data_IF_170826078076
#
_entry.id   IF_170826078076
#
_cell.length_a   1.000
_cell.length_b   1.000
_cell.length_c   1.000
_cell.angle_alpha   90.00
_cell.angle_beta   90.00
_cell.angle_gamma   90.00
#
_symmetry.space_group_name_H-M   'P 1'
#
loop_
_entity.id
_entity.type
_entity.pdbx_description
1 polymer ?
#
# COMPACT_ATOMS: atom_id res chain seq x y z
N UNK A 1 -10.51 75.35 27.89
CA UNK A 1 -9.75 74.47 26.42
C UNK A 1 -9.67 72.93 26.66
N UNK A 2 -10.92 72.33 26.27
CA UNK A 2 -11.16 70.68 26.61
C UNK A 2 -10.79 70.09 25.36
N UNK A 3 -9.30 69.51 25.73
CA UNK A 3 -9.22 68.28 24.79
C UNK A 3 -9.84 66.67 24.49
N UNK A 4 -10.73 66.79 23.88
CA UNK A 4 -11.45 65.55 22.81
C UNK A 4 -10.25 64.59 22.54
N UNK A 5 -10.00 63.67 23.21
CA UNK A 5 -9.48 62.15 23.03
C UNK A 5 -10.28 61.33 22.31
N UNK A 6 -10.44 61.38 21.12
CA UNK A 6 -11.01 59.61 19.77
C UNK A 6 -9.87 58.58 20.45
N UNK A 7 -10.48 57.68 20.77
CA UNK A 7 -10.23 56.49 20.58
C UNK A 7 -10.27 55.80 19.69
N UNK A 8 -9.61 55.13 18.95
CA UNK A 8 -10.25 54.54 17.81
C UNK A 8 -9.84 52.75 17.67
N UNK A 9 -11.28 51.77 18.17
CA UNK A 9 -11.08 50.78 18.49
C UNK A 9 -10.80 50.39 16.84
N UNK A 10 -9.49 49.60 16.70
CA UNK A 10 -9.12 48.64 15.82
C UNK A 10 -10.08 47.32 15.97
N UNK A 11 -11.08 47.49 15.38
CA UNK A 11 -11.73 45.68 15.29
C UNK A 11 -10.67 44.57 14.46
N UNK A 12 -9.97 44.29 15.28
CA UNK A 12 -9.46 42.51 14.36
C UNK A 12 -10.05 41.40 14.06
N UNK A 13 -11.25 41.81 12.68
CA UNK A 13 -11.15 40.94 12.60
C UNK A 13 -10.57 39.50 12.67
N UNK A 14 -10.30 38.85 13.54
CA UNK A 14 -9.84 37.25 13.41
C UNK A 14 -10.49 36.64 12.56
N UNK A 15 -10.85 36.59 10.90
CA UNK A 15 -10.84 35.34 9.99
C UNK A 15 -10.45 33.87 11.01
N UNK A 16 -11.51 33.30 11.31
CA UNK A 16 -11.39 32.17 12.00
C UNK A 16 -11.48 31.31 10.23
N UNK A 17 -10.47 30.93 9.20
CA UNK A 17 -10.22 30.12 8.37
C UNK A 17 -10.82 28.62 9.34
N UNK A 18 -11.70 27.91 8.99
CA UNK A 18 -12.57 26.88 9.40
C UNK A 18 -11.92 26.06 8.50
N UNK A 19 -11.10 24.77 8.31
CA UNK A 19 -11.17 24.08 7.50
C UNK A 19 -12.51 23.94 6.51
N UNK A 20 -12.78 24.58 5.69
CA UNK A 20 -13.51 23.63 4.60
C UNK A 20 -13.33 21.88 4.07
N UNK A 21 -13.85 21.44 4.82
CA UNK A 21 -13.51 20.00 4.43
C UNK A 21 -13.63 20.17 3.16
N UNK A 22 -12.65 19.01 2.16
CA UNK A 22 -12.40 19.29 0.63
C UNK A 22 -13.46 18.56 0.25
N UNK A 23 -14.58 19.57 -0.19
CA UNK A 23 -15.59 19.24 -0.89
C UNK A 23 -15.40 18.76 -2.65
N UNK A 24 -15.50 17.29 -3.12
CA UNK A 24 -15.32 16.94 -4.94
C UNK A 24 -16.07 18.55 -5.56
N UNK A 25 -14.63 18.58 -5.98
CA UNK A 25 -14.58 20.04 -7.49
C UNK A 25 -15.88 19.61 -8.36
N UNK A 26 -16.38 19.81 -8.63
CA UNK A 26 -17.66 20.43 -9.89
C UNK A 26 -17.40 20.83 -11.24
N UNK A 27 -17.06 20.59 -12.34
CA UNK A 27 -16.88 21.78 -13.38
C UNK A 27 -18.48 21.97 -13.67
N UNK A 28 -18.94 23.15 -12.95
CA UNK A 28 -20.49 23.91 -13.43
C UNK A 28 -19.69 25.23 -14.74
N UNK A 29 -20.40 25.03 -15.69
CA UNK A 29 -20.29 26.50 -16.89
C UNK A 29 -21.97 26.61 -16.94
N UNK A 30 -22.62 27.69 -16.38
CA UNK A 30 -23.39 27.88 -16.55
C UNK A 30 -24.16 28.31 -18.04
N UNK A 31 -25.04 27.50 -18.07
CA UNK A 31 -26.11 27.46 -19.65
C UNK A 31 -26.45 29.46 -20.10
N UNK A 32 -26.21 29.56 -21.26
CA UNK A 32 -26.60 30.47 -21.92
C UNK A 32 -25.23 31.80 -21.44
N UNK A 33 -24.38 31.74 -20.54
CA UNK A 33 -22.83 32.43 -20.71
C UNK A 33 -22.49 32.43 -21.60
N UNK A 34 -21.41 33.69 -21.66
CA UNK A 34 -20.46 34.12 -22.90
C UNK A 34 -19.33 32.45 -22.70
N UNK A 35 -19.40 31.55 -21.85
CA UNK A 35 -18.27 30.97 -21.63
C UNK A 35 -19.13 29.81 -22.43
N UNK A 36 -20.84 29.16 -21.92
CA UNK A 36 -20.88 28.64 -22.81
C UNK A 36 -21.41 28.54 -23.98
N UNK A 37 -21.17 29.71 -24.64
CA UNK A 37 -21.66 29.82 -26.00
C UNK A 37 -20.50 29.83 -26.91
N UNK A 38 -19.23 30.05 -25.96
CA UNK A 38 -17.86 29.53 -26.82
C UNK A 38 -17.65 28.02 -26.92
N UNK A 39 -18.11 27.63 -25.47
CA UNK A 39 -18.18 25.72 -25.56
C UNK A 39 -18.47 25.43 -26.73
N UNK A 40 -20.25 26.13 -26.99
CA UNK A 40 -20.95 25.19 -27.94
C UNK A 40 -19.84 25.66 -29.78
N UNK A 41 -19.22 26.89 -29.51
CA UNK A 41 -18.63 27.04 -30.68
C UNK A 41 -17.60 25.75 -30.78
N UNK A 42 -17.28 26.12 -29.85
CA UNK A 42 -15.81 24.34 -30.04
C UNK A 42 -16.51 23.35 -30.52
N UNK A 43 -17.51 23.08 -29.46
CA UNK A 43 -18.14 21.79 -29.68
C UNK A 43 -18.45 21.45 -31.16
N UNK A 44 -18.68 22.18 -32.42
CA UNK A 44 -19.15 22.30 -33.26
C UNK A 44 -17.70 22.24 -34.69
N UNK A 45 -16.46 22.32 -34.36
CA UNK A 45 -15.48 22.48 -34.96
C UNK A 45 -14.83 20.93 -34.85
N UNK A 46 -15.02 20.75 -36.01
CA UNK A 46 -14.41 19.23 -36.60
C UNK A 46 -12.40 18.66 -36.97
N UNK A 47 -12.13 20.47 -37.23
CA UNK A 47 -10.81 20.03 -37.49
C UNK A 47 -9.89 19.72 -35.78
N UNK A 48 -9.37 18.63 -35.47
CA UNK A 48 -8.69 19.26 -33.90
C UNK A 48 -7.68 19.95 -33.82
N UNK A 49 -7.01 20.16 -34.83
CA UNK A 49 -6.38 21.73 -34.24
C UNK A 49 -6.53 22.49 -34.51
N UNK A 50 -7.59 23.40 -35.17
CA UNK A 50 -8.47 24.53 -34.97
C UNK A 50 -9.21 24.19 -33.35
N UNK A 51 -10.21 23.25 -33.08
CA UNK A 51 -10.05 23.25 -31.46
C UNK A 51 -9.23 23.23 -30.68
N UNK A 52 -7.84 22.93 -30.61
CA UNK A 52 -7.05 23.29 -29.94
C UNK A 52 -6.70 24.66 -29.84
N UNK A 53 -6.55 25.42 -30.62
CA UNK A 53 -6.60 26.92 -30.63
C UNK A 53 -7.77 27.66 -29.91
N UNK A 54 -8.97 27.47 -30.61
CA UNK A 54 -10.13 27.97 -30.09
C UNK A 54 -10.18 27.42 -28.33
N UNK A 55 -9.49 26.68 -27.76
CA UNK A 55 -9.96 25.95 -26.21
C UNK A 55 -8.70 27.00 -25.90
N UNK A 56 -7.74 26.84 -26.54
CA UNK A 56 -6.61 28.47 -26.00
C UNK A 56 -6.89 29.83 -25.56
N UNK A 57 -8.07 30.33 -26.89
CA UNK A 57 -8.37 31.36 -26.95
C UNK A 57 -9.49 31.57 -26.04
N UNK A 58 -10.22 30.64 -25.62
CA UNK A 58 -11.50 30.42 -24.27
C UNK A 58 -10.52 30.38 -22.94
N UNK A 59 -9.77 29.86 -22.79
CA UNK A 59 -8.42 30.23 -21.53
C UNK A 59 -8.10 31.27 -21.49
N UNK A 60 -7.42 32.05 -22.69
CA UNK A 60 -7.10 33.33 -22.78
C UNK A 60 -8.40 34.82 -22.08
N UNK A 61 -9.40 34.48 -23.31
CA UNK A 61 -10.84 35.16 -22.31
C UNK A 61 -11.37 34.53 -21.47
N UNK A 62 -11.43 34.18 -20.75
CA UNK A 62 -11.81 33.26 -19.51
C UNK A 62 -11.45 33.07 -18.53
N UNK A 63 -9.62 33.69 -18.36
CA UNK A 63 -8.83 33.38 -17.42
C UNK A 63 -9.09 33.93 -15.74
N UNK A 64 -10.03 34.56 -16.12
CA UNK A 64 -10.93 35.03 -14.41
C UNK A 64 -11.82 33.41 -13.59
N UNK A 65 -12.22 32.67 -14.77
CA UNK A 65 -13.25 31.88 -14.14
C UNK A 65 -12.81 30.50 -14.12
N UNK A 66 -12.13 30.18 -12.67
CA UNK A 66 -11.33 29.25 -12.72
C UNK A 66 -12.80 27.65 -13.28
N UNK A 67 -13.83 27.40 -13.04
CA UNK A 67 -14.55 26.41 -13.71
C UNK A 67 -14.32 26.51 -15.29
N UNK A 68 -13.91 27.56 -16.10
CA UNK A 68 -13.69 27.81 -17.21
C UNK A 68 -12.18 27.27 -17.60
N UNK A 69 -11.47 27.51 -16.62
CA UNK A 69 -9.90 27.60 -16.81
C UNK A 69 -10.07 26.02 -16.14
N UNK A 70 -10.17 24.91 -15.83
CA UNK A 70 -10.63 24.03 -15.54
C UNK A 70 -10.93 23.15 -16.53
N UNK A 71 -11.76 23.31 -17.01
CA UNK A 71 -12.49 22.86 -18.25
C UNK A 71 -11.72 22.69 -19.61
N UNK A 72 -11.19 24.23 -19.58
CA UNK A 72 -10.66 24.42 -21.30
C UNK A 72 -9.23 23.59 -21.16
N UNK A 73 -8.48 23.91 -20.34
CA UNK A 73 -7.37 23.05 -19.73
C UNK A 73 -7.16 21.31 -19.97
N UNK A 74 -8.46 20.85 -19.15
CA UNK A 74 -8.39 19.54 -19.05
C UNK A 74 -9.00 19.09 -20.67
N UNK A 75 -9.75 19.78 -21.88
CA UNK A 75 -10.30 19.83 -22.49
C UNK A 75 -8.80 19.53 -24.31
N UNK A 76 -7.64 20.39 -23.47
CA UNK A 76 -6.50 20.00 -24.23
C UNK A 76 -5.87 19.20 -23.63
N UNK A 77 -5.96 18.57 -22.51
CA UNK A 77 -5.09 17.73 -21.92
C UNK A 77 -5.55 16.35 -22.76
N UNK A 78 -7.24 16.07 -23.24
CA UNK A 78 -7.65 15.26 -23.58
C UNK A 78 -7.23 14.90 -25.15
N UNK A 79 -7.39 16.42 -25.56
CA UNK A 79 -6.80 16.40 -27.28
C UNK A 79 -5.50 16.03 -27.45
N UNK A 80 -4.31 16.05 -26.36
CA UNK A 80 -2.80 16.14 -26.93
C UNK A 80 -3.02 14.54 -26.26
N UNK A 81 -3.98 14.14 -25.68
CA UNK A 81 -3.56 12.73 -25.37
C UNK A 81 -4.28 11.94 -26.80
N UNK A 82 -5.22 12.12 -27.12
CA UNK A 82 -5.65 11.79 -28.29
C UNK A 82 -4.61 11.60 -30.19
N UNK A 83 -3.68 12.38 -29.72
CA UNK A 83 -2.75 13.34 -30.37
C UNK A 83 -1.43 12.53 -30.40
N UNK A 84 -1.43 11.56 -29.13
CA UNK A 84 -0.23 10.86 -28.33
C UNK A 84 0.80 11.89 -27.88
N UNK A 85 0.48 12.97 -27.88
CA UNK A 85 1.45 13.89 -27.10
C UNK A 85 1.13 13.90 -25.39
N UNK A 86 1.31 12.87 -24.92
CA UNK A 86 1.69 12.40 -23.44
C UNK A 86 2.04 13.51 -22.59
N UNK A 87 3.10 14.00 -23.05
CA UNK A 87 3.94 15.14 -21.94
C UNK A 87 2.73 16.91 -22.10
N UNK A 88 2.51 17.15 -23.40
CA UNK A 88 1.36 18.16 -23.48
C UNK A 88 -0.26 17.85 -22.43
N UNK A 89 -0.79 16.78 -22.75
CA UNK A 89 -1.91 16.09 -22.06
C UNK A 89 -1.39 15.89 -20.80
N UNK A 90 -0.57 15.96 -19.78
CA UNK A 90 -0.07 15.81 -18.51
C UNK A 90 -0.12 17.72 -17.65
N UNK A 91 0.96 18.42 -18.51
CA UNK A 91 1.11 19.54 -18.73
C UNK A 91 -0.56 20.27 -18.54
N UNK A 92 -1.51 20.31 -19.21
CA UNK A 92 -2.51 20.49 -19.63
C UNK A 92 -3.55 20.02 -18.24
N UNK A 93 -3.47 19.04 -18.21
CA UNK A 93 -4.44 18.14 -17.12
C UNK A 93 -4.20 18.84 -15.82
N UNK A 94 -2.61 18.41 -15.52
CA UNK A 94 -2.08 19.74 -14.44
C UNK A 94 -2.74 20.90 -13.93
N UNK A 95 -2.26 22.04 -14.81
CA UNK A 95 -2.97 23.06 -14.93
C UNK A 95 -4.55 23.19 -14.59
N UNK A 96 -4.98 21.87 -15.05
CA UNK A 96 -6.96 21.81 -14.96
C UNK A 96 -6.60 21.64 -13.38
N UNK A 97 -6.07 20.65 -12.83
CA UNK A 97 -5.88 20.39 -11.90
C UNK A 97 -5.82 21.55 -10.56
N UNK A 98 -4.82 22.56 -11.07
CA UNK A 98 -4.64 23.72 -10.13
C UNK A 98 -6.05 24.39 -10.18
N UNK A 99 -6.73 24.78 -11.50
CA UNK A 99 -7.83 24.89 -11.31
C UNK A 99 -9.03 24.86 -10.53
N UNK A 100 -8.99 23.08 -9.85
CA UNK A 100 -10.12 22.15 -9.89
C UNK A 100 -9.41 21.07 -9.13
N UNK A 101 -8.38 21.11 -8.37
CA UNK A 101 -7.47 20.03 -7.33
C UNK A 101 -8.11 18.98 -7.00
N UNK A 102 -9.29 19.07 -6.48
CA UNK A 102 -10.64 17.88 -6.08
C UNK A 102 -11.31 17.76 -6.89
N UNK A 103 -11.38 17.38 -8.21
CA UNK A 103 -11.55 16.93 -9.27
C UNK A 103 -11.37 15.42 -9.61
N UNK A 104 -12.08 14.53 -9.58
CA UNK A 104 -12.00 13.20 -9.36
C UNK A 104 -11.98 12.99 -10.60
N UNK A 105 -12.71 13.03 -11.91
CA UNK A 105 -12.73 12.83 -13.36
C UNK A 105 -11.61 13.55 -14.29
N UNK A 106 -10.74 14.71 -13.67
CA UNK A 106 -9.31 14.69 -14.07
C UNK A 106 -8.65 14.49 -13.14
N UNK A 107 -8.52 13.96 -12.38
CA UNK A 107 -7.25 13.14 -11.27
C UNK A 107 -7.82 11.67 -12.01
N UNK A 108 -8.24 10.92 -12.62
CA UNK A 108 -8.59 10.06 -13.37
C UNK A 108 -8.42 9.97 -14.44
N UNK A 109 -8.44 11.10 -15.05
CA UNK A 109 -8.19 11.22 -16.50
C UNK A 109 -6.07 11.35 -16.77
N UNK A 110 -6.12 12.19 -15.72
CA UNK A 110 -4.49 12.30 -15.05
C UNK A 110 -4.05 10.93 -14.85
N UNK A 111 -4.46 9.99 -14.30
CA UNK A 111 -3.90 8.82 -13.55
C UNK A 111 -3.81 8.11 -15.28
N UNK A 112 -4.39 7.47 -16.32
CA UNK A 112 -4.92 7.03 -17.36
C UNK A 112 -3.94 7.50 -18.19
N UNK A 113 -3.76 9.04 -18.61
CA UNK A 113 -2.54 9.64 -19.19
C UNK A 113 -1.07 8.86 -18.45
N UNK A 114 -1.01 8.84 -17.32
CA UNK A 114 0.23 8.50 -16.37
C UNK A 114 0.45 7.37 -16.93
N UNK A 115 -0.48 6.78 -16.94
CA UNK A 115 -0.47 5.42 -17.30
C UNK A 115 0.06 4.82 -18.40
N UNK A 116 -0.33 5.70 -19.49
CA UNK A 116 0.12 5.49 -21.08
C UNK A 116 1.36 6.15 -20.99
N UNK A 117 1.92 6.81 -20.44
CA UNK A 117 3.40 7.85 -20.54
C UNK A 117 4.40 6.68 -19.46
N UNK A 118 3.81 5.85 -18.72
CA UNK A 118 4.50 5.02 -18.08
C UNK A 118 5.25 5.46 -16.94
N UNK A 119 5.00 6.57 -16.36
CA UNK A 119 5.37 7.86 -15.11
C UNK A 119 3.86 7.26 -14.08
N UNK A 120 5.17 5.98 -13.51
CA UNK A 120 4.20 5.67 -12.58
C UNK A 120 3.89 6.49 -11.02
N UNK A 121 5.35 7.46 -11.06
CA UNK A 121 5.00 8.26 -9.84
C UNK A 121 4.15 9.50 -10.14
N UNK A 122 3.65 9.95 -11.30
CA UNK A 122 2.43 10.52 -11.63
C UNK A 122 1.22 9.78 -11.40
N UNK A 123 1.06 8.02 -11.39
CA UNK A 123 -0.23 7.93 -11.34
C UNK A 123 -0.09 7.59 -10.14
N UNK A 124 1.17 7.09 -9.25
CA UNK A 124 0.88 6.99 -7.48
C UNK A 124 -0.05 8.35 -7.21
N UNK A 125 0.71 9.83 -7.76
CA UNK A 125 0.43 11.04 -7.16
C UNK A 125 -1.13 11.64 -7.16
N UNK A 126 -1.51 11.36 -8.26
CA UNK A 126 -2.94 11.42 -8.88
C UNK A 126 -3.94 10.56 -7.89
N UNK A 127 -3.39 8.94 -7.80
CA UNK A 127 -4.22 8.26 -7.22
C UNK A 127 -4.33 8.38 -5.87
N UNK A 128 -3.13 8.95 -5.32
CA UNK A 128 -3.48 9.45 -3.65
C UNK A 128 -4.08 10.28 -3.41
N UNK A 129 -4.16 11.42 -4.20
CA UNK A 129 -4.84 12.95 -4.30
C UNK A 129 -6.65 12.44 -4.56
N UNK A 130 -6.81 11.12 -5.20
CA UNK A 130 -8.06 10.75 -5.82
C UNK A 130 -8.84 10.17 -4.42
N UNK A 131 -7.55 9.60 -3.24
CA UNK A 131 -8.11 8.49 -2.65
C UNK A 131 -8.82 9.77 -1.45
N UNK A 132 -7.38 10.47 -1.39
CA UNK A 132 -7.85 11.79 -0.10
C UNK A 132 -8.93 12.35 -0.65
N UNK A 133 -9.50 12.70 -1.55
CA UNK A 133 -10.39 13.37 -2.32
C UNK A 133 -11.49 12.59 -1.62
N UNK A 134 -11.77 11.63 -2.22
CA UNK A 134 -13.12 10.43 -1.55
C UNK A 134 -13.26 10.58 -0.30
N UNK A 135 -12.05 9.94 0.52
CA UNK A 135 -12.07 10.00 2.04
C UNK A 135 -12.62 11.45 2.79
N UNK A 136 -12.45 12.99 2.18
CA UNK A 136 -13.18 13.79 2.56
C UNK A 136 -14.22 13.80 2.46
N UNK A 137 -15.47 13.50 1.62
CA UNK A 137 -16.55 13.09 1.87
C UNK A 137 -17.27 13.16 2.62
N UNK A 138 -16.96 11.97 3.59
CA UNK A 138 -17.33 11.15 4.77
C UNK A 138 -17.04 12.57 6.04
N UNK A 139 -16.25 13.72 5.83
CA UNK A 139 -15.92 14.84 6.65
C UNK A 139 -16.63 16.06 6.51
N UNK A 140 -17.26 15.71 5.64
CA UNK A 140 -18.24 16.92 4.97
C UNK A 140 -18.78 17.46 6.18
N UNK A 141 -19.14 18.93 6.01
CA UNK A 141 -19.78 19.42 7.36
C UNK A 141 -21.54 19.92 6.81
N UNK A 142 -22.15 20.03 7.57
CA UNK A 142 -23.77 20.35 7.80
C UNK A 142 -23.77 21.75 6.70
N UNK A 143 -24.29 21.95 5.36
CA UNK A 143 -25.32 23.46 4.76
C UNK A 143 -26.11 24.13 5.59
N UNK A 144 -26.06 25.09 5.90
CA UNK A 144 -27.12 25.79 6.38
C UNK A 144 -27.87 25.22 7.41
N UNK A 145 -29.24 24.92 7.13
CA UNK A 145 -30.44 24.29 7.99
C UNK A 145 -29.93 22.94 7.72
N UNK A 146 -29.26 22.21 6.89
CA UNK A 146 -29.34 20.54 7.33
C UNK A 146 -29.54 20.01 8.04
N UNK A 147 -30.54 19.06 8.23
CA UNK A 147 -30.76 18.17 9.09
C UNK A 147 -29.48 16.87 8.92
N UNK A 148 -29.27 16.10 10.05
CA UNK A 148 -28.35 15.04 9.79
C UNK A 148 -28.67 13.97 9.06
N UNK A 149 -30.04 13.48 8.64
CA UNK A 149 -30.19 12.92 7.92
C UNK A 149 -29.95 13.26 6.28
N UNK A 150 -29.99 14.64 6.17
CA UNK A 150 -29.93 15.12 4.79
C UNK A 150 -28.33 15.52 4.20
N UNK A 151 -27.51 15.62 5.15
CA UNK A 151 -26.23 15.33 5.41
C UNK A 151 -25.66 13.95 5.39
N UNK A 152 -26.61 12.90 5.96
CA UNK A 152 -26.18 11.40 5.66
C UNK A 152 -26.38 11.21 4.29
N UNK A 153 -27.68 11.51 3.68
CA UNK A 153 -27.98 11.02 2.16
C UNK A 153 -27.13 11.72 0.94
N UNK A 154 -26.70 13.33 0.94
CA UNK A 154 -25.91 13.92 0.29
C UNK A 154 -24.56 13.10 0.46
N UNK A 155 -23.97 12.32 1.74
CA UNK A 155 -22.65 12.19 1.79
C UNK A 155 -22.52 10.63 1.45
N UNK A 156 -23.87 9.69 1.59
CA UNK A 156 -24.17 8.55 0.62
C UNK A 156 -23.76 8.77 -0.40
N UNK A 157 -25.13 9.47 -1.29
CA UNK A 157 -24.99 10.06 -2.84
C UNK A 157 -24.12 10.32 -3.62
N UNK A 158 -22.66 11.20 -2.92
CA UNK A 158 -21.82 11.73 -3.04
C UNK A 158 -20.75 10.45 -3.17
N UNK A 159 -20.85 9.37 -1.98
CA UNK A 159 -20.08 8.70 -1.84
C UNK A 159 -20.44 7.73 -3.15
N UNK A 160 -21.91 7.06 -3.61
CA UNK A 160 -22.01 6.35 -4.64
C UNK A 160 -21.75 6.61 -6.10
N UNK A 161 -21.74 7.89 -6.22
CA UNK A 161 -21.21 8.59 -7.76
C UNK A 161 -19.69 8.77 -7.92
N UNK A 162 -18.60 8.75 -6.75
CA UNK A 162 -17.61 8.57 -6.58
C UNK A 162 -16.92 7.81 -6.75
N UNK A 163 -17.87 6.18 -6.49
CA UNK A 163 -17.06 5.24 -6.17
C UNK A 163 -15.98 4.44 -7.17
N UNK A 164 -16.93 4.56 -8.68
CA UNK A 164 -15.81 4.21 -9.99
C UNK A 164 -14.50 4.90 -9.84
N UNK A 165 -14.43 6.30 -9.76
CA UNK A 165 -13.49 7.05 -9.93
C UNK A 165 -12.23 6.74 -8.28
N UNK A 166 -12.84 5.96 -7.35
CA UNK A 166 -11.75 5.61 -6.28
C UNK A 166 -11.79 4.52 -6.99
N UNK A 167 -12.06 3.62 -7.29
CA UNK A 167 -11.88 2.16 -7.59
C UNK A 167 -10.52 2.03 -8.66
N UNK A 168 -10.79 2.87 -9.80
CA UNK A 168 -10.05 2.94 -10.71
C UNK A 168 -8.78 3.47 -10.32
N UNK A 169 -8.65 4.73 -9.05
CA UNK A 169 -7.23 5.36 -8.82
C UNK A 169 -6.84 4.36 -7.91
N UNK A 170 -7.47 3.31 -6.83
CA UNK A 170 -7.12 2.37 -6.31
C UNK A 170 -6.54 1.49 -7.16
N UNK A 171 -6.70 0.90 -7.70
CA UNK A 171 -6.41 -0.13 -8.67
C UNK A 171 -4.53 0.48 -9.53
N UNK A 172 -4.90 1.93 -10.16
CA UNK A 172 -3.99 2.52 -10.67
C UNK A 172 -2.68 2.79 -9.80
N UNK A 173 -3.15 3.11 -8.49
CA UNK A 173 -2.11 3.82 -7.13
C UNK A 173 -0.85 2.10 -6.89
N UNK A 174 -1.69 1.03 -6.80
CA UNK A 174 -1.48 -0.16 -6.50
C UNK A 174 -0.74 -0.75 -7.85
N UNK A 175 -1.32 -0.83 -8.59
CA UNK A 175 -0.37 -0.64 -10.04
C UNK A 175 1.21 -0.42 -9.99
N UNK A 176 1.10 0.88 -9.72
CA UNK A 176 2.25 1.61 -10.06
C UNK A 176 3.17 1.13 -8.81
N UNK A 177 2.91 0.99 -7.43
CA UNK A 177 3.26 0.19 -6.33
C UNK A 177 3.55 -0.84 -6.64
N UNK A 178 3.13 -1.90 -7.55
CA UNK A 178 3.30 -3.63 -7.55
C UNK A 178 4.39 -3.32 -8.96
N UNK A 179 5.06 -2.38 -9.55
CA UNK A 179 5.86 -2.22 -10.78
C UNK A 179 7.06 -1.35 -10.33
N UNK A 180 7.03 -0.69 -9.06
CA UNK A 180 8.21 -0.38 -8.90
C UNK A 180 9.02 -1.54 -8.24
N UNK A 181 10.28 -1.31 -8.47
CA UNK A 181 11.17 -2.23 -8.10
C UNK A 181 12.71 -1.93 -7.46
N UNK A 182 12.81 -0.32 -7.06
CA UNK A 182 13.82 0.69 -6.09
C UNK A 182 12.85 -0.33 -4.07
N UNK A 183 12.96 -0.70 -3.49
CA UNK A 183 12.99 -1.20 -2.38
C UNK A 183 12.33 0.29 -1.40
N UNK A 184 13.21 1.08 -1.62
CA UNK A 184 13.15 2.21 -0.50
C UNK A 184 12.10 3.28 -1.44
N UNK A 185 12.01 3.34 -2.40
CA UNK A 185 10.55 3.81 -2.79
C UNK A 185 9.60 3.39 -3.58
N UNK A 186 9.13 1.77 -3.59
CA UNK A 186 8.24 1.24 -3.36
C UNK A 186 7.60 1.44 -1.53
N UNK A 187 8.52 1.16 -0.89
CA UNK A 187 8.11 1.64 0.46
C UNK A 187 7.46 3.15 0.76
N UNK A 188 8.17 4.38 0.12
CA UNK A 188 7.79 5.10 0.26
C UNK A 188 6.47 5.31 -0.79
N UNK A 189 6.12 4.83 -1.17
CA UNK A 189 4.86 4.62 -1.94
C UNK A 189 3.87 4.27 -1.16
N UNK A 190 3.88 2.73 -0.85
CA UNK A 190 3.01 2.41 -0.01
C UNK A 190 2.60 3.13 1.14
N UNK A 191 3.70 3.85 1.97
CA UNK A 191 3.56 5.29 2.91
C UNK A 191 2.50 6.04 2.31
N UNK A 192 3.03 6.54 1.53
CA UNK A 192 1.72 7.72 0.47
C UNK A 192 0.21 7.02 0.65
N UNK A 193 0.17 5.47 -0.24
CA UNK A 193 -1.22 4.96 -0.46
C UNK A 193 -1.68 4.69 0.56
N UNK A 194 -1.51 4.00 1.42
CA UNK A 194 -2.06 3.54 2.73
C UNK A 194 -2.81 4.29 3.74
N UNK A 195 -2.76 5.47 3.73
CA UNK A 195 -4.24 6.24 3.89
C UNK A 195 -4.71 6.98 3.51
N UNK A 196 -4.42 7.17 2.14
CA UNK A 196 -5.48 7.51 1.30
C UNK A 196 -6.86 6.59 0.93
N UNK A 197 -6.39 5.10 1.16
CA UNK A 197 -7.22 3.96 0.90
C UNK A 197 -7.14 3.04 2.03
N UNK A 198 -7.86 3.68 3.26
CA UNK A 198 -7.40 2.37 4.68
C UNK A 198 -8.27 1.58 4.33
N UNK A 199 -9.33 1.59 3.61
CA UNK A 199 -10.36 0.14 2.92
C UNK A 199 -9.81 -0.80 1.85
N UNK A 200 -8.58 -1.09 1.56
CA UNK A 200 -8.00 -1.05 -0.11
C UNK A 200 -8.37 -2.42 -0.33
N UNK A 201 -8.95 -2.90 -0.92
CA UNK A 201 -9.07 -4.47 -1.65
C UNK A 201 -7.66 -5.08 -1.78
N UNK A 202 -6.73 -4.10 -2.12
CA UNK A 202 -5.45 -4.48 -1.99
C UNK A 202 -4.53 -5.19 -1.15
N UNK A 203 -5.38 -4.78 0.72
CA UNK A 203 -4.25 -4.42 1.88
C UNK A 203 -3.07 -5.53 1.66
N UNK A 204 -3.67 -6.62 1.80
CA UNK A 204 -2.58 -8.26 1.70
C UNK A 204 -1.46 -8.31 0.63
N UNK A 205 -1.87 -7.78 -0.59
CA UNK A 205 -0.78 -7.39 -1.87
C UNK A 205 0.36 -6.02 -0.82
N UNK A 206 -0.24 -5.19 -0.49
CA UNK A 206 0.41 -4.15 -0.21
C UNK A 206 1.37 -4.37 1.15
N UNK A 207 0.95 -4.98 2.02
CA UNK A 207 1.46 -5.64 3.22
C UNK A 207 2.63 -6.50 2.86
N UNK A 208 2.50 -7.50 1.58
CA UNK A 208 3.57 -8.32 1.03
C UNK A 208 4.54 -7.47 0.48
N UNK A 209 4.04 -6.78 -0.52
CA UNK A 209 5.40 -5.82 -1.08
C UNK A 209 5.99 -4.55 -0.09
N UNK A 210 5.24 -4.44 1.02
CA UNK A 210 5.99 -3.90 1.94
C UNK A 210 6.99 -4.77 3.18
N UNK A 211 6.29 -5.92 3.35
CA UNK A 211 7.40 -6.79 4.31
C UNK A 211 8.55 -7.03 2.82
N UNK A 212 8.45 -7.56 1.43
CA UNK A 212 9.62 -7.55 1.12
C UNK A 212 10.63 -6.69 0.92
N UNK A 213 9.91 -5.20 0.48
CA UNK A 213 10.58 -4.23 0.88
C UNK A 213 11.61 -3.74 1.89
N UNK A 214 10.73 -4.15 3.17
CA UNK A 214 11.54 -3.67 5.09
C UNK A 214 12.32 -5.19 4.35
N UNK A 215 12.10 -6.10 4.61
CA UNK A 215 13.30 -7.53 4.10
C UNK A 215 14.11 -6.75 3.49
N UNK A 216 14.38 -6.15 2.09
CA UNK A 216 15.65 -6.41 1.31
C UNK A 216 15.83 -5.11 1.89
N UNK A 217 15.51 -3.58 3.14
CA UNK A 217 16.41 -2.98 3.53
C UNK A 217 16.98 -3.32 4.91
N UNK A 218 16.36 -3.69 5.29
CA UNK A 218 17.53 -4.45 6.72
C UNK A 218 17.28 -3.66 7.35
N UNK A 219 16.03 -2.76 7.58
CA UNK A 219 16.14 -1.88 8.60
C UNK A 219 15.03 -2.58 9.91
N UNK A 220 15.70 -3.24 10.54
CA UNK A 220 14.92 -3.65 11.66
C UNK A 220 13.81 -2.92 12.69
N UNK A 221 14.18 -1.17 12.67
CA UNK A 221 13.37 -0.33 13.43
C UNK A 221 12.47 -0.21 12.47
N UNK A 222 12.50 0.46 11.50
CA UNK A 222 11.37 0.60 10.75
C UNK A 222 10.49 -1.14 10.22
N UNK A 223 10.80 -1.81 9.98
CA UNK A 223 9.87 -3.25 10.22
C UNK A 223 9.22 -3.13 11.49
N UNK A 224 9.40 -3.03 12.66
CA UNK A 224 9.02 -3.28 14.19
C UNK A 224 7.83 -1.98 13.64
N UNK A 225 8.47 -0.72 13.12
CA UNK A 225 7.20 0.73 13.67
C UNK A 225 6.25 0.51 12.20
N UNK A 226 6.67 0.03 11.45
CA UNK A 226 5.41 -0.25 10.40
C UNK A 226 4.73 -1.42 10.53
N UNK A 227 5.18 -2.53 10.66
CA UNK A 227 4.48 -3.53 11.16
C UNK A 227 3.68 -3.46 12.51
N UNK A 228 3.89 -2.99 13.88
CA UNK A 228 2.70 -2.51 14.05
C UNK A 228 2.34 -1.43 14.25
N UNK A 229 2.12 -0.61 13.17
CA UNK A 229 0.77 0.40 12.57
C UNK A 229 0.25 -0.40 11.73
N UNK A 230 0.61 -1.35 10.87
CA UNK A 230 -0.01 -2.20 9.97
C UNK A 230 -1.16 -2.95 10.85
N UNK A 231 -0.54 -4.18 12.01
CA UNK A 231 -1.41 -4.82 12.25
C UNK A 231 -2.70 -3.64 13.62
N UNK A 232 -2.29 -2.70 13.89
CA UNK A 232 -3.30 -1.82 14.61
C UNK A 232 -4.65 -1.94 13.64
N UNK A 233 -4.21 -1.78 12.65
CA UNK A 233 -5.53 -1.38 11.40
C UNK A 233 -5.62 -2.51 10.79
N UNK A 234 -4.84 -3.62 10.38
CA UNK A 234 -5.50 -4.88 10.47
C UNK A 234 -4.59 -6.30 11.35
N UNK A 235 -5.07 -6.56 12.38
CA UNK A 235 -4.62 -7.52 13.43
C UNK A 235 -4.60 -9.15 12.62
N UNK A 236 -5.20 -9.10 11.90
CA UNK A 236 -4.75 -10.65 10.74
C UNK A 236 -3.85 -10.40 9.61
N UNK A 237 -3.42 -9.50 9.67
CA UNK A 237 -2.25 -9.43 8.59
C UNK A 237 -1.57 -10.47 8.13
N UNK A 238 -1.70 -11.47 7.12
CA UNK A 238 -0.60 -12.66 7.27
C UNK A 238 0.80 -12.33 6.90
N UNK A 239 1.24 -11.19 6.22
CA UNK A 239 2.06 -10.70 5.58
C UNK A 239 2.98 -10.13 7.04
N UNK A 240 2.24 -9.10 7.52
CA UNK A 240 2.69 -8.50 8.93
C UNK A 240 3.23 -9.52 10.30
N UNK A 241 2.05 -10.34 10.43
CA UNK A 241 2.55 -11.17 11.64
C UNK A 241 3.81 -12.19 10.76
N UNK A 242 3.85 -12.66 9.67
CA UNK A 242 5.17 -13.45 9.43
C UNK A 242 6.71 -12.27 9.41
N UNK A 243 6.30 -11.21 8.82
CA UNK A 243 7.51 -10.47 9.03
C UNK A 243 7.86 -10.18 10.48
N UNK A 244 6.54 -9.58 11.11
CA UNK A 244 7.12 -9.14 12.55
C UNK A 244 7.97 -10.77 13.84
N UNK A 245 7.20 -11.75 13.47
CA UNK A 245 7.35 -12.96 13.89
C UNK A 245 9.43 -13.05 13.61
N UNK A 246 9.53 -13.08 12.53
CA UNK A 246 10.88 -13.26 11.69
C UNK A 246 11.61 -12.43 12.21
N UNK A 247 11.33 -11.05 12.22
CA UNK A 247 11.86 -10.04 13.05
C UNK A 247 12.90 -10.26 14.02
N UNK A 248 11.52 -10.72 14.90
CA UNK A 248 11.60 -10.52 16.34
C UNK A 248 13.01 -12.04 16.57
N UNK A 249 12.43 -13.14 16.50
CA UNK A 249 12.95 -13.55 16.18
C UNK A 249 14.71 -13.76 15.88
N UNK A 250 15.13 -13.30 14.86
CA UNK A 250 16.32 -13.11 14.94
C UNK A 250 17.00 -11.99 15.19
N UNK A 251 16.19 -11.06 15.79
CA UNK A 251 16.95 -9.64 16.62
C UNK A 251 17.50 -11.04 18.18
N UNK A 252 18.93 -10.09 18.16
CA UNK A 252 19.80 -10.53 19.30
C UNK A 252 19.39 -9.68 20.49
N UNK A 253 18.79 -8.71 20.29
CA UNK A 253 18.14 -8.16 21.84
C UNK A 253 17.87 -9.06 23.01
N UNK A 254 18.20 -8.94 23.94
CA UNK A 254 17.15 -9.65 25.14
C UNK A 254 15.79 -9.68 25.33
N UNK A 255 14.93 -10.48 24.92
CA UNK A 255 13.43 -10.63 24.88
C UNK A 255 12.45 -10.75 23.98
N UNK A 256 13.83 -10.55 22.95
CA UNK A 256 12.83 -10.35 21.18
C UNK A 256 12.03 -11.84 21.08
N UNK A 257 12.93 -12.80 21.15
CA UNK A 257 12.32 -14.24 20.70
C UNK A 257 11.12 -14.37 21.31
N UNK A 258 10.66 -13.36 22.66
CA UNK A 258 9.74 -13.66 23.59
C UNK A 258 8.23 -13.36 22.98
N UNK A 259 9.10 -12.12 21.78
CA UNK A 259 8.08 -11.08 21.53
C UNK A 259 7.61 -11.93 20.29
N UNK A 260 8.46 -12.35 19.62
CA UNK A 260 8.15 -13.44 18.38
C UNK A 260 7.16 -14.48 18.53
N UNK A 261 6.85 -15.46 18.99
CA UNK A 261 5.98 -16.20 19.49
C UNK A 261 4.12 -15.73 19.70
N UNK A 262 4.12 -14.48 20.53
CA UNK A 262 2.78 -14.10 19.88
C UNK A 262 2.54 -13.87 18.70
N UNK A 263 3.37 -13.35 17.88
CA UNK A 263 3.09 -12.87 16.41
C UNK A 263 3.02 -14.16 15.59
N UNK A 264 3.96 -15.33 15.77
CA UNK A 264 3.85 -16.87 15.18
C UNK A 264 2.96 -17.50 15.18
N UNK A 265 2.11 -17.08 16.48
CA UNK A 265 0.86 -17.97 17.15
C UNK A 265 -0.41 -17.63 16.33
N UNK A 266 -0.06 -16.18 16.19
CA UNK A 266 -1.41 -15.79 15.29
C UNK A 266 -1.36 -16.04 14.36
N UNK A 267 0.06 -16.19 13.14
CA UNK A 267 0.17 -16.09 12.17
C UNK A 267 -0.63 -18.04 11.67
N UNK A 268 -0.49 -18.57 12.55
CA UNK A 268 -0.81 -20.23 12.39
C UNK A 268 -2.40 -20.15 12.72
N UNK A 269 -3.07 -19.34 13.95
CA UNK A 269 -4.13 -19.28 13.83
C UNK A 269 -5.02 -18.31 12.24
N UNK A 270 -4.47 -17.50 11.55
CA UNK A 270 -4.66 -16.72 10.76
C UNK A 270 -4.72 -17.74 9.49
N UNK A 271 -3.32 -18.23 9.04
CA UNK A 271 -3.51 -18.88 8.43
C UNK A 271 -4.43 -20.06 7.96
N UNK A 272 -4.74 -20.89 8.84
CA UNK A 272 -5.80 -22.07 9.04
C UNK A 272 -5.54 -23.20 8.19
N UNK A 273 -3.89 -23.28 8.19
CA UNK A 273 -3.47 -24.34 6.94
C UNK A 273 -3.79 -25.69 7.01
N UNK A 274 -4.03 -26.32 7.81
CA UNK A 274 -4.50 -27.32 8.30
C UNK A 274 -6.18 -27.39 7.77
N UNK A 275 -7.16 -26.39 7.32
CA UNK A 275 -8.18 -26.52 7.18
C UNK A 275 -8.00 -26.98 5.28
N UNK A 276 -9.26 -28.41 5.32
CA UNK A 276 -9.40 -29.06 4.27
C UNK A 276 -9.77 -27.91 2.85
N UNK A 277 -9.85 -27.18 3.10
CA UNK A 277 -9.75 -25.72 2.46
C UNK A 277 -8.66 -24.77 2.04
N UNK A 278 -7.69 -25.38 2.74
CA UNK A 278 -6.52 -24.12 2.60
C UNK A 278 -5.94 -24.39 1.57
N UNK A 279 -6.00 -23.24 0.55
CA UNK A 279 -5.16 -23.25 -0.65
C UNK A 279 -3.63 -23.40 -0.57
N UNK A 280 -3.17 -23.01 -1.37
CA UNK A 280 -1.38 -23.12 -1.30
C UNK A 280 -1.00 -22.21 -0.64
N UNK A 281 -1.14 -20.72 -0.82
CA UNK A 281 -0.87 -19.87 -0.63
C UNK A 281 -0.81 -19.89 1.36
N UNK A 282 -1.91 -20.12 1.88
CA UNK A 282 -2.12 -20.27 3.46
C UNK A 282 -1.59 -21.27 3.73
N UNK A 283 -0.93 -22.64 3.29
CA UNK A 283 -0.19 -24.09 3.60
C UNK A 283 1.29 -23.26 3.42
N UNK A 284 1.46 -22.44 2.79
CA UNK A 284 3.20 -21.77 2.58
C UNK A 284 3.03 -21.09 3.67
N UNK A 285 1.83 -19.81 4.20
CA UNK A 285 2.31 -19.10 5.09
C UNK A 285 2.11 -19.84 7.03
N UNK A 286 1.23 -20.52 6.57
CA UNK A 286 1.27 -21.57 7.71
C UNK A 286 2.69 -22.86 8.04
N UNK A 287 3.18 -22.67 7.06
CA UNK A 287 4.42 -23.85 7.02
C UNK A 287 5.44 -22.53 7.28
N UNK A 288 5.62 -21.49 7.01
CA UNK A 288 6.78 -20.25 7.39
C UNK A 288 6.72 -20.35 9.28
N UNK A 289 5.01 -19.85 9.43
CA UNK A 289 5.05 -19.88 10.91
C UNK A 289 5.18 -21.15 11.91
N UNK A 290 4.84 -21.54 11.85
CA UNK A 290 5.24 -22.96 12.23
C UNK A 290 6.93 -23.17 12.23
N UNK A 291 8.03 -23.16 11.47
CA UNK A 291 8.69 -22.91 11.35
C UNK A 291 9.94 -21.61 12.01
N UNK A 292 9.39 -20.43 12.49
CA UNK A 292 9.42 -19.33 12.70
C UNK A 292 8.99 -19.58 14.63
N UNK A 293 7.89 -20.44 14.86
CA UNK A 293 7.66 -21.14 16.28
C UNK A 293 8.62 -21.90 16.85
N UNK A 294 8.94 -22.99 15.83
CA UNK A 294 9.84 -23.96 16.08
C UNK A 294 11.13 -23.38 16.70
N UNK A 295 11.92 -23.03 15.77
CA UNK A 295 12.76 -21.68 15.42
C UNK A 295 12.83 -20.88 17.19
N UNK A 296 12.11 -20.41 17.31
CA UNK A 296 11.37 -19.37 18.32
C UNK A 296 11.92 -20.50 19.97
N UNK A 297 10.97 -21.67 19.59
CA UNK A 297 11.04 -22.69 20.82
C UNK A 297 12.61 -23.08 21.06
N UNK A 298 13.34 -23.30 19.91
CA UNK A 298 14.44 -23.26 19.96
C UNK A 298 15.59 -22.69 20.69
N UNK A 299 15.57 -21.51 20.73
CA UNK A 299 16.44 -20.36 21.06
C UNK A 299 15.87 -20.17 22.37
N UNK A 300 14.97 -20.93 23.00
CA UNK A 300 14.30 -20.40 24.78
C UNK A 300 14.50 -22.15 25.09
N UNK A 301 15.98 -22.58 24.46
CA UNK A 301 16.00 -23.95 25.01
C UNK A 301 14.90 -24.84 25.00
N UNK A 302 13.73 -24.69 24.30
CA UNK A 302 12.38 -25.94 24.55
C UNK A 302 12.73 -26.71 23.22
N UNK A 303 14.14 -26.98 23.12
CA UNK A 303 14.11 -27.89 22.09
C UNK A 303 13.51 -29.33 21.45
N UNK A 304 13.15 -30.09 22.28
CA UNK A 304 11.99 -31.18 22.06
C UNK A 304 10.56 -30.38 21.84
N UNK A 305 10.17 -29.34 21.80
CA UNK A 305 8.60 -28.74 22.19
C UNK A 305 8.77 -28.19 20.80
N UNK A 306 9.86 -27.48 19.78
CA UNK A 306 10.26 -27.03 18.89
C UNK A 306 10.22 -28.16 17.51
N UNK A 307 10.35 -29.66 17.63
CA UNK A 307 10.25 -30.89 16.75
C UNK A 307 8.42 -31.02 16.03
N UNK A 308 7.77 -30.58 17.02
CA UNK A 308 6.46 -31.06 16.19
C UNK A 308 5.74 -29.92 15.47
N UNK A 309 6.64 -28.58 16.15
CA UNK A 309 6.10 -27.18 14.77
C UNK A 309 6.67 -27.44 13.83
N UNK A 310 8.18 -27.80 13.71
CA UNK A 310 9.22 -28.05 12.24
C UNK A 310 8.56 -28.88 11.59
N UNK A 311 8.07 -30.08 12.37
CA UNK A 311 7.36 -31.16 11.43
C UNK A 311 6.52 -31.03 10.59
N UNK A 312 5.29 -30.42 11.38
CA UNK A 312 3.89 -29.37 10.58
C UNK A 312 5.06 -28.32 9.52
N UNK A 313 5.73 -27.36 9.80
CA UNK A 313 6.18 -26.35 9.08
C UNK A 313 6.91 -27.67 7.96
N UNK A 314 7.47 -28.03 7.43
CA UNK A 314 7.87 -29.34 6.83
C UNK A 314 6.64 -29.71 5.83
N UNK A 315 6.01 -30.54 6.47
CA UNK A 315 4.95 -31.07 5.78
C UNK A 315 4.21 -29.48 4.64
N UNK A 316 3.78 -29.07 5.43
CA UNK A 316 3.05 -27.83 4.78
C UNK A 316 4.07 -26.95 3.66
N UNK A 317 5.22 -26.97 3.86
CA UNK A 317 6.06 -26.20 2.72
C UNK A 317 6.73 -26.91 1.56
N UNK A 318 6.44 -28.54 1.84
CA UNK A 318 6.63 -29.38 0.59
C UNK A 318 6.14 -29.18 -0.55
N UNK A 319 7.13 -29.03 -1.45
CA UNK A 319 6.58 -28.47 -2.74
C UNK A 319 5.77 -27.34 -3.00
N UNK A 320 5.84 -26.12 -2.24
CA UNK A 320 5.35 -25.17 -2.30
C UNK A 320 6.00 -23.81 -2.30
N UNK A 321 7.45 -23.69 -1.28
CA UNK A 321 8.67 -22.79 -1.25
C UNK A 321 9.68 -23.78 -0.93
N UNK A 322 10.48 -24.21 -2.13
CA UNK A 322 11.95 -24.80 -1.34
C UNK A 322 12.31 -24.37 -0.90
N UNK A 323 12.76 -23.04 -1.02
CA UNK A 323 13.84 -22.15 -0.08
C UNK A 323 13.16 -21.97 1.38
N UNK A 324 12.16 -21.97 2.18
CA UNK A 324 11.38 -22.06 3.28
C UNK A 324 11.52 -23.62 4.35
N UNK A 325 10.88 -24.38 2.70
CA UNK A 325 11.07 -25.93 3.51
C UNK A 325 13.21 -26.03 3.52
N UNK A 326 13.63 -26.00 3.08
CA UNK A 326 14.95 -25.92 3.00
C UNK A 326 15.44 -25.43 4.56
N UNK A 327 15.12 -24.49 4.81
CA UNK A 327 15.27 -23.73 5.92
C UNK A 327 14.53 -24.39 7.06
N UNK A 328 12.69 -24.59 7.03
CA UNK A 328 12.14 -25.52 8.15
C UNK A 328 13.18 -26.95 8.56
N UNK A 329 13.41 -27.70 7.63
CA UNK A 329 14.38 -29.42 7.21
C UNK A 329 15.51 -28.74 8.26
N UNK A 330 15.90 -27.71 8.14
CA UNK A 330 17.32 -27.26 8.45
C UNK A 330 17.50 -27.05 9.98
N UNK A 331 16.65 -26.29 10.30
CA UNK A 331 16.27 -26.28 11.72
C UNK A 331 15.70 -27.26 12.54
N UNK A 332 14.68 -28.43 11.67
CA UNK A 332 14.68 -29.98 12.39
C UNK A 332 15.80 -30.54 12.35
N UNK A 333 16.49 -30.51 11.14
CA UNK A 333 18.00 -31.63 11.40
C UNK A 333 18.60 -30.63 12.32
N UNK A 334 18.64 -29.39 12.97
CA UNK A 334 19.22 -29.13 13.85
C UNK A 334 18.75 -29.74 15.29
N UNK A 335 17.52 -29.43 15.57
CA UNK A 335 16.53 -29.73 16.86
C UNK A 335 17.06 -31.32 17.39
N UNK A 336 16.73 -32.13 16.32
CA UNK A 336 17.44 -33.24 16.27
C UNK A 336 19.01 -33.51 16.77
N UNK A 337 20.20 -33.17 16.10
CA UNK A 337 21.53 -33.11 16.56
C UNK A 337 21.08 -32.40 17.75
N UNK A 338 20.76 -31.67 18.38
CA UNK A 338 20.72 -31.22 19.72
C UNK A 338 20.08 -31.59 21.11
N UNK A 339 19.41 -33.07 20.62
CA UNK A 339 18.62 -33.28 21.19
C UNK A 339 19.48 -35.11 21.13
N UNK A 340 20.28 -34.60 20.30
CA UNK A 340 21.08 -35.91 20.50
C UNK A 340 20.53 -37.66 19.53
N UNK A 341 19.16 -36.98 19.03
CA UNK A 341 18.97 -38.05 17.75
C UNK A 341 19.43 -38.29 16.29
N UNK A 342 20.65 -38.69 16.81
CA UNK A 342 21.60 -38.73 15.40
C UNK A 342 21.13 -39.54 14.38
N UNK A 343 20.12 -40.39 14.23
CA UNK A 343 19.86 -41.15 12.83
C UNK A 343 18.61 -39.98 12.38
N UNK A 344 18.34 -39.55 13.24
CA UNK A 344 16.51 -38.67 12.59
C UNK A 344 17.20 -37.26 12.05
N UNK A 345 18.50 -36.85 12.60
CA UNK A 345 19.27 -35.79 12.31
C UNK A 345 19.88 -35.82 10.83
N UNK A 346 21.01 -37.08 10.97
CA UNK A 346 21.73 -37.41 9.40
C UNK A 346 20.52 -37.78 8.97
N UNK A 347 19.06 -38.25 8.50
CA UNK A 347 18.66 -38.50 7.34
C UNK A 347 17.92 -36.79 6.94
N UNK A 348 17.21 -36.39 7.90
CA UNK A 348 16.79 -34.69 7.45
C UNK A 348 18.14 -33.89 7.33
N UNK A 349 19.16 -34.05 7.52
CA UNK A 349 20.46 -33.02 6.56
C UNK A 349 20.99 -33.84 5.72
N UNK A 350 20.75 -35.26 5.40
CA UNK A 350 21.64 -35.74 3.98
C UNK A 350 20.25 -35.11 2.73
N UNK A 351 18.86 -35.11 3.35
CA UNK A 351 18.35 -34.33 2.18
C UNK A 351 18.55 -32.70 2.20
N UNK A 352 18.80 -31.60 2.99
CA UNK A 352 18.71 -30.67 2.61
C UNK A 352 20.70 -30.27 1.77
N UNK A 353 21.55 -31.15 1.92
CA UNK A 353 22.68 -30.87 1.66
C UNK A 353 22.20 -30.87 0.16
N UNK A 354 21.34 -31.66 -1.03
CA UNK A 354 21.25 -31.91 -2.33
C UNK A 354 20.28 -30.90 -2.64
N UNK A 355 19.67 -29.75 -1.87
CA UNK A 355 19.07 -28.72 -2.32
C UNK A 355 20.37 -27.70 -2.48
N UNK A 356 20.27 -26.77 -3.48
CA UNK A 356 20.78 -25.37 -3.70
C UNK A 356 20.07 -24.43 -2.90
N UNK A 357 20.91 -23.46 -2.08
CA UNK A 357 20.45 -22.07 -1.43
C UNK A 357 21.43 -21.89 -0.29
N UNK A 358 20.79 -21.17 0.57
CA UNK A 358 21.67 -20.39 2.09
C UNK A 358 21.87 -21.35 2.75
N UNK A 359 21.34 -22.70 2.99
CA UNK A 359 21.21 -23.18 3.99
C UNK A 359 21.92 -24.77 3.79
N UNK A 360 22.09 -24.65 2.49
CA UNK A 360 23.13 -26.01 1.98
C UNK A 360 24.75 -26.33 2.57
N UNK A 361 25.71 -25.28 2.75
CA UNK A 361 26.54 -25.70 3.32
C UNK A 361 26.40 -25.26 5.23
N UNK A 362 25.56 -24.87 5.57
CA UNK A 362 25.31 -25.16 7.16
C UNK A 362 25.22 -26.58 7.26
N UNK A 363 24.08 -27.02 6.26
CA UNK A 363 23.30 -28.67 6.62
C UNK A 363 24.55 -29.44 6.09
N UNK A 364 25.57 -29.38 5.47
CA UNK A 364 26.59 -30.09 4.80
C UNK A 364 27.69 -29.96 6.30
N UNK A 365 28.23 -28.72 7.08
CA UNK A 365 28.65 -28.57 8.00
C UNK A 365 28.04 -29.44 9.47
N UNK A 366 27.00 -29.00 9.78
CA UNK A 366 26.00 -30.00 10.51
C UNK A 366 26.26 -31.32 10.38
N UNK A 367 25.86 -32.00 9.42
CA UNK A 367 26.15 -33.35 8.86
C UNK A 367 26.99 -34.15 9.15
N UNK A 368 28.61 -33.36 8.91
CA UNK A 368 29.75 -33.66 9.44
C UNK A 368 30.01 -33.95 10.64
N UNK A 369 29.83 -33.15 11.58
CA UNK A 369 29.50 -32.95 13.01
C UNK A 369 28.60 -34.39 13.76
N UNK A 370 27.70 -34.33 13.16
CA UNK A 370 26.91 -35.60 13.06
C UNK A 370 27.18 -37.10 12.89
N UNK A 371 27.93 -36.80 11.66
CA UNK A 371 28.39 -38.40 11.74
C UNK A 371 29.83 -38.83 12.22
N UNK A 372 30.93 -37.69 12.35
CA UNK A 372 31.95 -37.76 13.55
C UNK A 372 31.21 -38.09 15.22
N UNK A 373 30.02 -37.30 15.76
CA UNK A 373 30.18 -37.85 17.23
C UNK A 373 29.66 -39.57 17.23
N UNK A 374 29.31 -39.74 16.22
CA UNK A 374 28.85 -41.37 16.09
C UNK A 374 30.03 -42.55 15.98
N UNK A 375 31.31 -41.62 15.16
CA UNK A 375 32.58 -42.37 15.25
C UNK A 375 33.49 -42.71 16.47
N UNK A 376 32.75 -41.53 17.44
CA UNK A 376 33.68 -41.25 19.02
C UNK A 376 32.91 -42.85 20.12
N UNK A 377 31.51 -42.60 19.81
CA UNK A 377 30.75 -43.27 20.72
C UNK A 377 30.56 -44.97 20.28
N UNK A 378 31.03 -45.39 19.34
CA UNK A 378 31.40 -46.47 19.27
C UNK A 378 33.15 -47.11 19.74
#
# INVERSE_FOLDING_TARGET
MRHIRWFATAFLLAGFCLPLGAQVDRIVIAAGTPEDQALTAISKEDDAQKKVTMYQDFLQKFSANPAAVAYGNWQLSQAYQSAGDLKNALDYGDKALAASPHNLDILVSQASIAQQAKDNAKVLDYSVRGGEVYGSIAKQAKSGDESDQQLANRIAEEQNNSKSSYEFLEAAGFNAIADEQDAKKRMADIERFTPAFPDSRFQESIASYAMMSLSELKDTSRVISYGEKSLASNPNSLPMLLLMAGTYVDDPKPGSVAKAVPYAQKAIEVAKADAPDADHARKVSGGAAHSIMGYALMKEDKTAAAIPELKTATTLLKGGDDQSYAIAMYRLGFAYAKLNKVTEARETLSEIVKMPGPVQQPAQDLLAKVNAARAKGK
#
